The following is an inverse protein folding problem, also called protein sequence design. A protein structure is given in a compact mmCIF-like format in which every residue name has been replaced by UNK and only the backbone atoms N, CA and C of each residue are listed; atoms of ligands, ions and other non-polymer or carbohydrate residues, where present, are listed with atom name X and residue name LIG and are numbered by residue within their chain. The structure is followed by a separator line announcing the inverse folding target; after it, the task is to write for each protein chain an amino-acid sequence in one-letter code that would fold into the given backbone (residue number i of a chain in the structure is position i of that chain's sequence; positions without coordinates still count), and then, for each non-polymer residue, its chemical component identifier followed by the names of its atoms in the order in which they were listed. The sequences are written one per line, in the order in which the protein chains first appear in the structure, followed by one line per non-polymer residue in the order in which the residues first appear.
data_IF_815391440391
#
_entry.id   IF_815391440391
#
_cell.length_a   1.000
_cell.length_b   1.000
_cell.length_c   1.000
_cell.angle_alpha   90.00
_cell.angle_beta   90.00
_cell.angle_gamma   90.00
#
_symmetry.space_group_name_H-M   'P 1'
#
loop_
_entity.id
_entity.type
_entity.pdbx_description
1 polymer ?
#
# COMPACT_ATOMS: atom_id res chain seq x y z
N UNK A 1 -9.76 -13.60 -12.56
CA UNK A 1 -8.73 -14.48 -12.45
C UNK A 1 -8.39 -15.16 -11.19
N UNK A 2 -7.89 -16.22 -10.95
CA UNK A 2 -7.79 -16.96 -10.27
C UNK A 2 -6.05 -16.95 -10.18
N UNK A 3 -5.94 -16.35 -8.88
CA UNK A 3 -4.27 -16.31 -8.30
C UNK A 3 -3.49 -17.90 -8.07
N UNK A 4 -4.30 -18.88 -8.74
CA UNK A 4 -4.06 -19.83 -8.86
C UNK A 4 -3.55 -20.76 -9.86
N UNK A 5 -3.64 -19.51 -11.55
CA UNK A 5 -3.57 -19.39 -12.71
C UNK A 5 -2.31 -18.77 -12.95
N UNK A 6 -2.51 -17.25 -12.52
CA UNK A 6 -1.71 -16.49 -12.36
C UNK A 6 -1.83 -15.61 -11.64
N UNK A 7 -0.32 -14.86 -10.99
CA UNK A 7 -0.59 -14.63 -9.31
C UNK A 7 0.35 -13.04 -9.90
N UNK A 8 -0.44 -12.03 -10.08
CA UNK A 8 0.45 -10.70 -10.47
C UNK A 8 1.05 -10.05 -9.35
N UNK A 9 0.97 -10.27 -8.02
CA UNK A 9 1.53 -9.88 -7.14
C UNK A 9 2.95 -10.84 -6.59
N UNK A 10 3.38 -11.40 -7.87
CA UNK A 10 4.97 -12.30 -7.32
C UNK A 10 5.30 -12.31 -8.77
N UNK A 11 6.41 -11.59 -8.38
CA UNK A 11 7.62 -11.41 -9.61
C UNK A 11 8.80 -11.47 -9.15
N UNK A 12 10.16 -11.55 -9.44
CA UNK A 12 11.47 -11.87 -9.59
C UNK A 12 12.25 -12.49 -10.88
N UNK A 13 13.56 -12.61 -10.16
CA UNK A 13 14.70 -13.18 -11.41
C UNK A 13 13.79 -13.70 -12.77
N UNK A 14 12.87 -14.66 -12.35
CA UNK A 14 12.70 -15.69 -13.52
C UNK A 14 11.02 -15.70 -13.91
N UNK A 15 10.17 -14.85 -13.19
CA UNK A 15 9.16 -14.55 -13.27
C UNK A 15 7.89 -16.19 -12.75
N UNK A 16 8.68 -17.33 -13.14
CA UNK A 16 8.09 -18.69 -12.45
C UNK A 16 6.99 -18.87 -11.51
N UNK A 17 7.31 -18.17 -10.62
CA UNK A 17 6.20 -17.64 -9.33
C UNK A 17 5.24 -17.58 -9.92
N UNK A 18 5.17 -16.18 -10.62
CA UNK A 18 3.74 -15.12 -11.15
C UNK A 18 2.86 -16.40 -11.96
N UNK A 19 3.82 -16.66 -13.29
CA UNK A 19 3.24 -17.34 -14.08
C UNK A 19 3.46 -18.94 -14.33
N UNK A 20 3.59 -19.77 -13.30
CA UNK A 20 3.69 -21.04 -12.97
C UNK A 20 4.43 -21.70 -13.96
N UNK A 21 5.50 -21.19 -15.16
CA UNK A 21 6.11 -21.66 -16.05
C UNK A 21 4.99 -21.49 -17.99
N UNK A 22 3.82 -21.27 -17.99
CA UNK A 22 2.92 -21.00 -18.72
C UNK A 22 2.64 -20.47 -19.14
N UNK A 23 2.99 -20.23 -20.81
CA UNK A 23 2.68 -19.22 -21.66
C UNK A 23 1.61 -18.29 -22.21
N UNK A 24 0.86 -18.86 -21.60
CA UNK A 24 -0.59 -18.35 -21.41
C UNK A 24 -0.64 -17.56 -20.25
N UNK A 25 -0.21 -17.70 -19.56
CA UNK A 25 -0.21 -16.68 -17.99
C UNK A 25 0.61 -15.82 -18.06
N UNK A 26 1.40 -16.19 -18.42
CA UNK A 26 2.56 -15.06 -19.24
C UNK A 26 1.97 -13.53 -19.99
N UNK A 27 1.32 -14.51 -20.92
CA UNK A 27 0.62 -12.77 -21.58
C UNK A 27 -1.03 -12.27 -21.07
N UNK A 28 -1.12 -12.90 -19.75
CA UNK A 28 -2.30 -12.07 -19.14
C UNK A 28 -1.39 -11.45 -18.02
N UNK A 29 0.18 -11.99 -17.29
CA UNK A 29 0.71 -10.94 -16.61
C UNK A 29 1.22 -9.86 -17.64
N UNK A 30 1.92 -9.99 -18.37
CA UNK A 30 2.57 -9.17 -19.08
C UNK A 30 1.55 -7.68 -20.04
N UNK A 31 0.33 -8.43 -20.15
CA UNK A 31 -1.05 -7.13 -20.12
C UNK A 31 -1.30 -6.61 -18.83
N UNK A 32 -1.49 -7.52 -17.92
CA UNK A 32 -1.28 -6.38 -16.43
C UNK A 32 -0.66 -5.65 -16.31
N UNK A 33 0.99 -5.97 -15.91
CA UNK A 33 1.85 -4.75 -15.62
C UNK A 33 2.10 -4.10 -16.76
N UNK A 34 1.49 -4.32 -17.89
CA UNK A 34 1.93 -3.04 -19.65
C UNK A 34 0.89 -2.10 -18.75
N UNK A 35 -0.29 -2.31 -18.46
CA UNK A 35 -1.72 -1.48 -18.15
C UNK A 35 -1.37 -0.80 -16.99
N UNK A 36 -0.50 -1.49 -15.62
CA UNK A 36 -0.25 -0.98 -14.68
C UNK A 36 0.53 0.12 -15.11
N UNK A 37 1.81 -0.25 -15.75
CA UNK A 37 2.99 0.95 -16.25
C UNK A 37 2.22 2.11 -17.01
N UNK A 38 1.27 1.95 -17.86
CA UNK A 38 1.00 2.86 -18.79
C UNK A 38 0.21 3.96 -17.72
N UNK A 39 -1.08 3.15 -17.01
CA UNK A 39 -1.54 3.86 -15.89
C UNK A 39 -0.27 4.85 -14.65
N UNK A 40 0.77 4.36 -14.34
CA UNK A 40 1.43 4.84 -13.73
C UNK A 40 2.16 5.60 -14.11
N UNK A 41 2.71 5.95 -15.43
CA UNK A 41 2.97 6.61 -16.53
C UNK A 41 2.35 8.07 -17.21
N UNK A 42 1.05 8.15 -17.18
CA UNK A 42 -0.07 8.40 -17.73
C UNK A 42 -0.04 9.96 -15.89
N UNK A 43 -0.32 9.46 -14.66
CA UNK A 43 0.14 9.86 -13.54
C UNK A 43 1.51 10.69 -13.59
N UNK A 44 2.66 10.09 -13.58
CA UNK A 44 3.58 11.09 -13.50
C UNK A 44 3.91 11.97 -14.84
N UNK A 45 3.13 11.60 -15.92
CA UNK A 45 3.48 12.79 -16.62
C UNK A 45 2.73 14.02 -16.38
N UNK A 46 1.33 13.73 -15.77
CA UNK A 46 0.30 14.07 -15.51
C UNK A 46 0.17 15.47 -13.77
N UNK A 47 1.19 14.84 -13.13
CA UNK A 47 1.33 15.16 -11.94
C UNK A 47 2.78 15.46 -11.43
N UNK A 48 4.19 16.06 -12.46
CA UNK A 48 5.17 16.65 -12.20
C UNK A 48 5.65 15.08 -11.31
N UNK A 49 5.53 13.80 -11.84
CA UNK A 49 6.19 12.34 -11.61
C UNK A 49 5.27 11.61 -9.85
N UNK A 50 4.68 12.79 -9.46
CA UNK A 50 3.77 11.98 -8.11
C UNK A 50 2.32 11.49 -8.23
N UNK A 51 2.58 10.60 -8.02
CA UNK A 51 1.75 9.38 -7.48
C UNK A 51 1.68 8.39 -6.63
N UNK A 52 0.15 7.73 -6.20
CA UNK A 52 0.10 6.93 -5.32
C UNK A 52 -0.84 5.72 -5.94
N UNK A 53 0.17 4.35 -5.79
CA UNK A 53 -0.71 3.25 -6.00
C UNK A 53 -1.26 2.18 -5.07
N UNK A 54 -2.65 2.05 -4.87
CA UNK A 54 -2.91 1.27 -4.26
C UNK A 54 -3.15 -0.17 -4.58
N UNK A 55 -2.31 -1.48 -3.97
CA UNK A 55 -2.19 -2.66 -4.23
C UNK A 55 -3.30 -3.11 -3.64
N UNK A 56 -4.58 -3.43 -3.47
CA UNK A 56 -6.43 -3.86 -2.66
C UNK A 56 -6.37 -5.19 -2.65
N UNK A 57 -5.74 -5.62 -1.66
CA UNK A 57 -6.01 -7.01 -1.03
C UNK A 57 -7.38 -7.28 0.01
N UNK A 58 -7.47 -8.62 0.39
CA UNK A 58 -8.31 -9.17 1.21
C UNK A 58 -7.40 -10.30 1.59
N UNK A 59 -7.69 -10.45 3.20
CA UNK A 59 -6.85 -11.15 4.02
C UNK A 59 -7.45 -11.70 5.62
N UNK A 60 -7.36 -12.94 5.93
CA UNK A 60 -8.23 -13.59 6.86
C UNK A 60 -7.35 -14.30 8.17
N UNK A 61 -6.42 -12.89 8.57
CA UNK A 61 -5.56 -13.01 10.22
C UNK A 61 -6.57 -12.82 10.95
N UNK A 62 -6.39 -13.42 11.89
CA UNK A 62 -7.77 -13.44 13.00
C UNK A 62 -7.64 -11.93 13.83
N UNK A 63 -6.29 -11.35 13.80
CA UNK A 63 -7.15 -9.95 14.30
C UNK A 63 -7.95 -9.09 13.46
N UNK A 64 -8.54 -9.50 12.47
CA UNK A 64 -9.28 -8.62 11.63
C UNK A 64 -9.05 -7.36 11.77
N UNK A 65 -7.95 -6.86 11.82
CA UNK A 65 -7.24 -5.41 11.43
C UNK A 65 -7.69 -5.18 9.74
N UNK A 66 -7.73 -4.20 9.21
CA UNK A 66 -7.10 -3.70 7.74
C UNK A 66 -5.80 -3.28 8.23
N UNK A 67 -4.54 -4.10 7.10
CA UNK A 67 -3.29 -3.97 7.32
C UNK A 67 -2.92 -3.00 5.91
N UNK A 68 -1.88 -1.82 6.37
CA UNK A 68 -1.34 -0.81 5.27
C UNK A 68 0.03 -1.43 4.96
N UNK A 69 0.08 -1.90 4.02
CA UNK A 69 1.88 -2.35 4.09
C UNK A 69 2.81 -1.37 2.73
N UNK A 70 4.18 -1.08 3.49
CA UNK A 70 4.80 0.32 3.36
C UNK A 70 6.23 -0.46 2.94
N UNK A 71 5.92 -1.97 2.71
CA UNK A 71 7.61 -2.86 2.37
C UNK A 71 8.15 -2.59 3.59
N UNK A 72 7.55 -2.08 4.75
CA UNK A 72 8.12 -2.68 6.38
C UNK A 72 7.91 -3.82 6.91
N UNK A 73 8.48 -4.49 7.66
CA UNK A 73 9.05 -5.85 8.25
C UNK A 73 8.05 -5.31 9.78
N UNK A 74 7.24 -6.38 10.14
CA UNK A 74 6.59 -6.48 11.02
C UNK A 74 7.92 -6.35 12.32
N UNK A 75 8.82 -7.22 12.36
CA UNK A 75 9.53 -6.13 13.46
C UNK A 75 10.04 -5.52 13.22
N UNK A 76 10.44 -4.59 12.50
CA UNK A 76 10.49 -2.81 12.21
C UNK A 76 9.56 -2.10 12.75
N UNK A 77 8.24 -2.36 12.65
CA UNK A 77 7.29 -1.88 13.16
C UNK A 77 7.13 -2.22 14.57
N UNK A 78 7.03 -3.30 15.12
CA UNK A 78 7.18 -3.72 16.44
C UNK A 78 8.39 -3.02 17.63
N UNK A 79 10.20 -3.06 16.58
CA UNK A 79 10.94 -2.07 17.21
C UNK A 79 10.67 -0.86 16.89
N UNK A 80 9.79 -0.01 16.46
CA UNK A 80 9.46 1.31 16.34
C UNK A 80 10.36 1.88 15.43
N UNK A 81 10.84 0.85 14.35
CA UNK A 81 11.85 1.29 13.16
C UNK A 81 10.90 1.74 11.96
N UNK A 82 11.28 3.22 11.46
CA UNK A 82 10.58 3.63 10.01
C UNK A 82 11.92 4.08 9.08
N UNK A 83 12.54 3.22 8.61
CA UNK A 83 13.64 3.54 8.05
C UNK A 83 12.93 4.21 6.30
N UNK A 84 12.87 5.64 6.47
CA UNK A 84 12.27 5.61 4.80
C UNK A 84 12.87 5.17 3.49
N UNK A 85 14.04 4.98 3.65
CA UNK A 85 14.72 3.96 2.61
C UNK A 85 14.25 3.21 2.24
N UNK A 86 13.33 1.97 3.22
CA UNK A 86 13.19 0.96 3.05
C UNK A 86 11.65 1.13 2.34
N UNK A 87 10.68 2.19 2.63
CA UNK A 87 9.73 2.56 2.43
C UNK A 87 9.20 2.59 1.05
N UNK A 88 8.01 2.06 0.52
CA UNK A 88 7.77 1.90 -1.02
C UNK A 88 7.14 3.16 -0.88
N UNK A 89 6.83 4.49 0.34
CA UNK A 89 6.55 5.76 0.63
C UNK A 89 7.86 6.88 0.78
N UNK A 90 9.00 6.02 0.15
CA UNK A 90 10.12 7.25 0.07
C UNK A 90 10.43 8.29 -0.41
N UNK A 91 9.98 8.91 -1.85
CA UNK A 91 9.27 9.71 -2.37
C UNK A 91 8.39 10.93 -1.55
N UNK A 92 7.33 10.52 -0.73
CA UNK A 92 6.68 11.30 0.09
C UNK A 92 7.79 11.69 1.31
N UNK A 93 8.44 10.97 1.59
CA UNK A 93 9.32 11.30 3.14
C UNK A 93 10.27 12.54 2.68
N UNK A 94 10.64 11.95 1.39
CA UNK A 94 11.66 12.91 1.06
C UNK A 94 11.15 14.25 0.75
N UNK A 95 10.12 14.50 -0.67
CA UNK A 95 9.23 15.46 -0.72
C UNK A 95 9.31 16.36 0.71
N UNK A 96 8.41 15.81 1.65
CA UNK A 96 7.93 16.49 2.70
C UNK A 96 8.90 16.95 3.36
N UNK A 97 10.31 16.45 3.80
CA UNK A 97 11.58 16.67 4.41
C UNK A 97 12.21 17.92 3.71
N UNK A 98 12.05 17.89 2.51
CA UNK A 98 12.53 19.48 1.83
C UNK A 98 11.55 20.56 1.67
N UNK A 99 10.54 20.67 1.98
CA UNK A 99 9.17 21.50 2.09
C UNK A 99 9.23 21.77 3.53
N UNK A 100 9.93 21.55 4.20
CA UNK A 100 9.87 21.03 6.31
C UNK A 100 11.60 22.12 6.56
N UNK A 101 11.32 22.66 7.12
CA UNK A 101 12.46 23.38 7.46
C UNK A 101 13.35 22.26 8.95
N UNK A 102 12.33 21.06 9.20
CA UNK A 102 12.13 19.92 9.96
C UNK A 102 12.26 18.56 9.39
N UNK A 103 13.58 17.36 9.58
CA UNK A 103 13.02 16.46 8.44
C UNK A 103 11.91 15.80 8.99
N UNK A 104 11.53 15.21 8.27
CA UNK A 104 9.97 14.15 8.40
C UNK A 104 10.96 12.78 8.39
N UNK A 105 10.10 12.17 9.82
CA UNK A 105 10.64 10.87 9.99
C UNK A 105 9.27 10.32 9.03
N UNK A 106 9.54 8.63 8.48
CA UNK A 106 8.61 8.19 7.98
C UNK A 106 7.67 7.75 8.76
N UNK A 107 8.11 7.65 10.06
CA UNK A 107 7.22 7.50 11.43
C UNK A 107 5.85 8.17 11.20
N UNK A 108 6.19 9.44 11.21
CA UNK A 108 4.63 10.92 10.69
C UNK A 108 3.85 10.05 9.77
N UNK A 109 4.16 9.72 8.69
CA UNK A 109 3.43 9.15 7.62
C UNK A 109 2.52 7.79 7.96
N UNK A 110 3.37 7.16 8.62
CA UNK A 110 2.82 5.60 8.74
C UNK A 110 2.22 5.46 10.26
N UNK A 111 2.39 6.33 11.05
CA UNK A 111 1.60 5.92 12.88
C UNK A 111 1.33 7.45 13.04
N UNK A 112 1.46 8.71 12.59
CA UNK A 112 1.04 9.75 12.88
C UNK A 112 -0.43 10.00 12.51
N UNK A 113 -1.17 10.98 13.19
CA UNK A 113 -2.39 11.02 13.20
C UNK A 113 -3.40 11.83 11.86
N UNK A 114 -2.22 11.71 11.04
CA UNK A 114 -2.97 11.99 9.64
C UNK A 114 -2.06 10.94 8.82
N UNK A 115 -1.80 9.96 9.37
CA UNK A 115 -1.26 8.51 8.45
C UNK A 115 -2.23 7.61 7.57
N UNK A 116 -2.28 7.20 6.42
CA UNK A 116 -3.32 6.43 5.96
C UNK A 116 -3.72 5.52 7.03
N UNK A 117 -3.50 5.00 7.67
CA UNK A 117 -4.06 4.08 8.67
C UNK A 117 -4.97 4.76 10.09
N UNK A 118 -4.54 6.06 10.22
CA UNK A 118 -5.25 6.96 11.45
C UNK A 118 -6.28 7.23 11.13
N UNK A 119 -6.10 7.68 9.61
CA UNK A 119 -7.42 8.21 8.52
C UNK A 119 -8.42 7.28 8.63
N UNK A 120 -7.64 6.41 7.82
CA UNK A 120 -9.32 5.13 8.04
C UNK A 120 -9.54 4.72 9.26
N UNK A 121 -8.97 4.59 10.43
CA UNK A 121 -9.07 4.16 11.95
C UNK A 121 -10.27 5.36 12.61
N UNK A 122 -10.12 6.43 11.77
CA UNK A 122 -10.58 7.75 12.55
C UNK A 122 -12.64 7.22 12.02
N UNK A 123 -12.71 6.54 10.78
CA UNK A 123 -14.10 6.06 10.21
C UNK A 123 -14.41 4.93 11.40
N UNK A 124 -13.70 4.80 12.21
CA UNK A 124 -13.92 3.13 13.15
C UNK A 124 -13.20 2.10 13.07
N UNK A 125 -12.81 1.73 12.09
CA UNK A 125 -11.78 0.69 11.35
C UNK A 125 -10.25 0.12 12.52
N UNK A 126 -10.50 -0.91 12.55
CA UNK A 126 -9.39 -1.07 13.21
C UNK A 126 -8.12 -1.12 12.19
N UNK A 127 -7.29 -0.43 11.89
CA UNK A 127 -6.00 -0.49 10.90
C UNK A 127 -4.96 -0.44 11.36
N UNK A 128 -4.00 -1.71 10.81
CA UNK A 128 -2.60 -1.54 11.47
C UNK A 128 -1.41 -1.34 10.14
N UNK A 129 -0.86 -0.38 10.41
CA UNK A 129 -0.11 0.55 11.23
C UNK A 129 -1.06 1.66 11.09
N UNK A 130 -1.00 2.77 12.93
CA UNK A 130 -1.74 3.62 12.45
C UNK A 130 -1.03 4.28 13.92
N UNK A 131 -2.21 5.51 14.66
CA UNK A 131 -1.89 5.94 15.73
C UNK A 131 -1.63 5.10 16.81
N UNK A 132 -3.16 4.61 16.92
CA UNK A 132 -4.25 3.72 17.87
C UNK A 132 -3.30 2.59 18.13
N UNK A 133 -2.57 1.60 16.56
CA UNK A 133 -2.46 0.49 16.87
C UNK A 133 -0.88 0.60 15.62
N UNK A 134 -0.11 1.10 16.31
CA UNK A 134 1.16 1.54 15.71
C UNK A 134 1.78 -0.02 14.96
N UNK A 135 1.73 -1.06 15.10
CA UNK A 135 2.32 -2.44 15.03
C UNK A 135 1.97 -3.21 15.12
N UNK A 136 1.65 -4.83 14.58
CA UNK A 136 0.89 -5.95 14.67
C UNK A 136 1.38 -6.23 15.70
N UNK A 137 2.35 -6.33 16.68
CA UNK A 137 3.40 -6.93 17.68
C UNK A 137 3.18 -8.95 17.21
N UNK A 138 2.41 -9.68 17.91
CA UNK A 138 2.51 -11.66 17.67
C UNK A 138 1.41 -11.40 16.89
N UNK A 139 0.91 -10.44 16.06
CA UNK A 139 -0.20 -10.81 15.18
C UNK A 139 0.13 -10.99 13.67
N UNK A 140 -0.59 -11.15 12.57
CA UNK A 140 -0.31 -11.28 10.88
C UNK A 140 -0.06 -9.94 10.52
N UNK A 141 0.33 -9.63 9.24
CA UNK A 141 0.55 -8.60 8.94
C UNK A 141 1.34 -8.95 7.65
N UNK A 142 0.85 -8.44 6.30
CA UNK A 142 1.52 -8.01 4.98
C UNK A 142 2.15 -6.91 4.68
N UNK A 143 3.55 -6.84 4.89
CA UNK A 143 3.92 -5.76 4.43
C UNK A 143 3.78 -4.96 3.59
N UNK A 144 3.49 -5.53 2.16
CA UNK A 144 3.36 -5.55 0.52
C UNK A 144 4.09 -6.37 0.01
N UNK A 145 3.64 -6.52 -1.53
CA UNK A 145 4.04 -7.61 -2.23
C UNK A 145 5.12 -7.16 -3.52
N UNK A 146 5.01 -7.87 -4.59
CA UNK A 146 5.63 -7.31 -6.11
C UNK A 146 5.04 -6.08 -6.30
N UNK A 147 3.67 -5.90 -6.60
CA UNK A 147 3.36 -4.57 -7.39
C UNK A 147 3.51 -3.60 -6.72
N UNK A 148 3.48 -3.27 -4.73
CA UNK A 148 3.99 -2.32 -4.20
C UNK A 148 5.12 -2.25 -4.37
N UNK A 149 6.36 -3.07 -4.66
CA UNK A 149 7.97 -3.35 -4.32
C UNK A 149 8.25 -2.58 -5.82
N UNK A 150 7.57 -2.58 -7.00
CA UNK A 150 7.90 -2.85 -8.11
C UNK A 150 7.46 -1.61 -8.47
N UNK A 151 6.25 -1.09 -8.71
CA UNK A 151 5.85 0.54 -8.91
C UNK A 151 6.14 1.67 -7.73
N UNK A 152 6.15 1.20 -6.38
CA UNK A 152 6.45 2.70 -5.56
C UNK A 152 7.79 3.12 -5.84
N UNK A 153 7.99 4.06 -4.35
CA UNK A 153 9.12 4.88 -4.71
C UNK A 153 10.55 3.95 -3.55
N UNK A 154 10.52 2.96 -3.71
CA UNK A 154 11.47 2.47 -2.85
C UNK A 154 12.94 2.47 -3.38
N UNK A 155 12.96 2.33 -4.92
CA UNK A 155 14.16 2.66 -5.64
C UNK A 155 14.41 3.57 -5.69
N UNK A 156 13.35 5.05 -6.14
CA UNK A 156 13.77 6.33 -6.21
C UNK A 156 12.29 6.77 -6.70
N UNK A 157 12.40 7.95 -7.09
CA UNK A 157 11.69 8.83 -7.53
C UNK A 157 10.56 9.23 -6.93
N UNK A 158 9.16 9.66 -7.39
CA UNK A 158 8.36 10.45 -6.32
C UNK A 158 6.84 9.71 -6.63
N UNK A 159 6.68 8.41 -7.40
CA UNK A 159 5.65 7.76 -7.26
C UNK A 159 5.78 6.82 -6.22
N UNK A 160 4.71 7.05 -4.74
CA UNK A 160 4.11 5.86 -3.82
C UNK A 160 3.88 4.83 -4.18
N UNK A 161 3.52 3.84 -2.87
CA UNK A 161 2.76 2.70 -3.27
C UNK A 161 2.33 2.19 -1.93
N UNK A 162 1.11 1.82 -1.91
CA UNK A 162 0.72 0.61 -0.72
C UNK A 162 0.02 -0.10 -0.63
N UNK A 163 0.26 -1.21 -0.14
CA UNK A 163 -0.74 -2.60 0.08
C UNK A 163 -1.72 -2.25 0.93
N UNK A 164 -2.95 -2.58 0.74
CA UNK A 164 -4.04 -2.55 1.66
C UNK A 164 -4.63 -3.92 1.28
N UNK A 165 -4.41 -4.21 2.67
CA UNK A 165 -5.15 -5.95 3.13
C UNK A 165 -6.67 -5.37 4.08
N UNK A 166 -7.64 -5.81 3.32
CA UNK A 166 -8.94 -5.52 3.89
C UNK A 166 -9.30 -7.07 4.31
N UNK A 167 -9.52 -6.95 5.64
CA UNK A 167 -9.86 -7.57 6.92
C UNK A 167 -10.86 -8.57 6.69
N UNK A 168 -11.22 -9.69 6.64
CA UNK A 168 -12.24 -10.92 6.87
C UNK A 168 -13.39 -10.44 7.50
N UNK A 169 -13.53 -9.83 8.07
CA UNK A 169 -14.59 -9.02 8.77
C UNK A 169 -15.48 -8.15 7.79
N UNK A 170 -14.87 -7.40 7.27
CA UNK A 170 -15.16 -6.05 5.70
C UNK A 170 -15.70 -7.45 4.46
N UNK A 171 -14.90 -7.99 4.34
CA UNK A 171 -14.66 -9.05 2.75
C UNK A 171 -16.17 -10.04 3.06
N UNK A 172 -16.21 -10.30 4.06
CA UNK A 172 -18.14 -10.94 4.48
C UNK A 172 -19.03 -10.32 5.44
N UNK A 173 -19.17 -9.01 5.42
CA UNK A 173 -20.05 -7.96 5.85
C UNK A 173 -21.32 -8.13 5.18
N UNK A 174 -22.11 -7.62 5.25
CA UNK A 174 -22.79 -7.08 4.58
C UNK A 174 -22.66 -6.33 3.24
N UNK A 175 -23.85 -6.29 1.98
CA UNK A 175 -23.37 -4.93 1.05
C UNK A 175 -22.98 -4.05 1.63
N UNK A 176 -24.13 -3.32 1.93
CA UNK A 176 -24.12 -1.86 3.07
C UNK A 176 -23.07 -1.96 3.50
N UNK A 177 -22.59 -2.92 4.14
CA UNK A 177 -21.36 -2.29 5.17
C UNK A 177 -19.97 -2.56 4.22
N UNK A 178 -19.95 -3.43 3.32
CA UNK A 178 -18.99 -3.30 2.82
C UNK A 178 -19.02 -2.17 1.34
N UNK A 179 -19.86 -1.46 0.97
CA UNK A 179 -20.39 0.02 0.70
C UNK A 179 -19.96 0.98 1.30
N UNK A 180 -20.60 1.28 2.14
CA UNK A 180 -19.75 2.10 3.65
C UNK A 180 -18.31 2.27 3.80
N UNK A 181 -17.74 0.91 3.52
CA UNK A 181 -16.28 0.91 4.24
C UNK A 181 -15.64 1.15 3.04
N UNK A 182 -16.35 1.11 1.57
CA UNK A 182 -15.45 1.57 0.21
C UNK A 182 -15.63 3.25 0.59
N UNK A 183 -16.92 3.63 0.74
CA UNK A 183 -16.65 5.00 0.74
C UNK A 183 -15.63 5.65 1.67
N UNK A 184 -15.51 5.20 3.27
CA UNK A 184 -14.42 5.77 3.92
C UNK A 184 -12.71 5.81 3.38
N UNK A 185 -12.63 4.23 2.79
CA UNK A 185 -11.51 4.35 2.26
C UNK A 185 -11.30 4.98 1.04
N UNK A 186 -12.67 5.62 0.04
CA UNK A 186 -12.41 6.48 -0.95
C UNK A 186 -11.91 8.07 0.10
N UNK A 187 -12.90 8.05 0.73
CA UNK A 187 -12.51 9.44 1.23
C UNK A 187 -11.14 9.52 2.20
N UNK A 188 -10.84 8.35 2.86
CA UNK A 188 -9.16 8.00 3.04
C UNK A 188 -8.64 8.56 2.14
N UNK A 189 -8.69 7.88 0.86
CA UNK A 189 -7.33 8.54 -0.18
C UNK A 189 -7.40 10.07 -0.33
N UNK A 190 -8.80 10.14 -0.44
CA UNK A 190 -8.84 11.84 -1.07
C UNK A 190 -8.13 13.29 -0.02
N UNK A 191 -8.30 12.59 1.39
CA UNK A 191 -7.67 13.12 2.34
C UNK A 191 -5.89 12.95 2.48
N UNK A 192 -5.84 11.42 2.11
CA UNK A 192 -4.31 11.43 2.39
C UNK A 192 -3.62 12.21 1.13
N UNK A 193 -4.03 12.36 0.28
CA UNK A 193 -3.80 12.51 -1.27
C UNK A 193 -3.63 14.05 -1.38
N UNK A 194 -4.61 14.99 -1.02
CA UNK A 194 -4.21 16.30 -0.90
C UNK A 194 -3.43 16.35 0.74
N UNK A 195 -3.39 16.20 1.37
CA UNK A 195 -2.59 16.36 2.51
C UNK A 195 -1.13 15.83 2.24
N UNK A 196 -0.94 15.18 1.24
CA UNK A 196 0.78 14.73 0.79
C UNK A 196 1.10 14.87 -0.76
N UNK A 197 0.46 16.11 -1.35
CA UNK A 197 0.76 16.38 -2.94
C UNK A 197 0.59 15.51 -3.74
N UNK A 198 -0.82 14.70 -3.06
CA UNK A 198 -0.53 14.05 -4.70
C UNK A 198 -1.95 14.34 -5.90
N UNK A 199 -2.94 15.23 -5.52
CA UNK A 199 -3.97 15.66 -6.16
C UNK A 199 -4.12 17.26 -5.27
#
# INVERSE_FOLDING_TARGET
MDRMKMDPNRGGPTLSEGIQCDPAAKRVYDSYHGFVRQAVDAVRRSCRGRGLLLDIHGQHHPQNWTEIGYLLRKSQLNSGQYPAASTSIRGLVGRSSRDSASSLSARKFIIGDRSFGSLLNSFGYRVVPSASVPAPETGGYYSGGFITRQYGSLTGGEFDSMQVEITQAVMYASEAERDRFSRHLAATIGLFARANGYA
#
